data_IF_655242773818
#
_entry.id   IF_655242773818
#
_cell.length_a   1.000
_cell.length_b   1.000
_cell.length_c   1.000
_cell.angle_alpha   90.00
_cell.angle_beta   90.00
_cell.angle_gamma   90.00
#
_symmetry.space_group_name_H-M   'P 1'
#
loop_
_entity.id
_entity.type
_entity.pdbx_description
1 polymer ?
#
# COMPACT_ATOMS: atom_id res chain seq x y z
N UNK A 1 -16.16 2.65 32.16
CA UNK A 1 -16.29 3.51 31.09
C UNK A 1 -14.89 3.88 31.10
N UNK A 2 -14.06 4.22 30.26
CA UNK A 2 -12.75 4.37 30.06
C UNK A 2 -12.67 5.94 30.31
N UNK A 3 -11.72 6.24 31.34
CA UNK A 3 -11.64 7.43 31.71
C UNK A 3 -10.95 8.11 30.03
N UNK A 4 -10.47 9.06 30.07
CA UNK A 4 -10.17 10.22 28.92
C UNK A 4 -8.51 9.63 28.55
N UNK A 5 -7.93 9.16 29.58
CA UNK A 5 -6.29 9.38 29.73
C UNK A 5 -6.10 7.69 29.11
N UNK A 6 -6.98 6.67 29.33
CA UNK A 6 -7.60 5.35 29.13
C UNK A 6 -7.67 5.06 27.66
N UNK A 7 -8.49 5.72 27.69
CA UNK A 7 -9.34 6.42 25.76
C UNK A 7 -8.06 6.65 24.71
N UNK A 8 -7.34 7.80 25.53
CA UNK A 8 -5.58 8.15 24.90
C UNK A 8 -4.99 7.26 24.41
N UNK A 9 -4.66 6.63 25.34
CA UNK A 9 -3.41 5.51 25.27
C UNK A 9 -4.18 4.05 24.50
N UNK A 10 -5.07 3.99 24.31
CA UNK A 10 -5.92 2.67 23.72
C UNK A 10 -5.85 2.84 22.07
N UNK A 11 -5.66 4.34 21.73
CA UNK A 11 -5.89 5.16 20.30
C UNK A 11 -4.67 4.73 19.64
N UNK A 12 -3.80 5.44 20.69
CA UNK A 12 -2.37 5.01 20.38
C UNK A 12 -1.73 3.84 19.66
N UNK A 13 -2.21 2.81 20.83
CA UNK A 13 -1.79 1.30 20.78
C UNK A 13 -2.36 0.63 19.38
N UNK A 14 -3.82 1.27 19.05
CA UNK A 14 -4.83 0.64 17.29
C UNK A 14 -3.76 1.63 16.36
N UNK A 15 -3.26 2.24 16.50
CA UNK A 15 -2.99 3.57 15.39
C UNK A 15 -1.43 2.61 14.94
N UNK A 16 -0.39 2.32 16.09
CA UNK A 16 0.81 1.81 15.93
C UNK A 16 0.45 0.33 15.34
N UNK A 17 -0.63 -0.53 16.26
CA UNK A 17 -0.85 -2.13 15.29
C UNK A 17 -1.00 -1.98 14.06
N UNK A 18 -1.61 -1.05 13.21
CA UNK A 18 -2.32 -1.28 11.78
C UNK A 18 -1.34 0.19 10.97
N UNK A 19 -0.42 0.62 11.67
CA UNK A 19 0.24 1.35 10.69
C UNK A 19 0.88 0.89 9.62
N UNK A 20 1.66 -0.95 9.90
CA UNK A 20 2.38 -1.19 9.17
C UNK A 20 1.14 -2.14 7.68
N UNK A 21 0.14 -2.52 7.95
CA UNK A 21 -0.99 -2.90 6.79
C UNK A 21 -1.38 -2.39 6.25
N UNK A 22 -2.05 -0.60 6.73
CA UNK A 22 -2.06 0.55 6.12
C UNK A 22 -0.98 0.95 4.85
N UNK A 23 -0.06 1.11 5.40
CA UNK A 23 1.34 1.17 4.40
C UNK A 23 1.77 0.65 3.35
N UNK A 24 1.21 -1.18 3.68
CA UNK A 24 1.21 -2.03 2.43
C UNK A 24 0.50 -1.87 1.58
N UNK A 25 -0.95 -1.24 2.51
CA UNK A 25 -1.79 -1.11 1.30
C UNK A 25 -2.04 0.10 0.06
N UNK A 26 -1.62 1.03 0.75
CA UNK A 26 -1.40 1.93 0.19
C UNK A 26 -0.22 2.19 -0.71
N UNK A 27 0.47 1.41 -0.62
CA UNK A 27 1.86 1.32 -1.20
C UNK A 27 1.37 0.35 -2.64
N UNK A 28 0.81 -0.78 -2.05
CA UNK A 28 0.29 -1.82 -3.35
C UNK A 28 -0.82 -0.91 -3.90
N UNK A 29 -1.86 -0.23 -3.52
CA UNK A 29 -2.71 0.50 -4.45
C UNK A 29 -1.95 1.56 -5.18
N UNK A 30 -1.15 2.18 -5.08
CA UNK A 30 -0.34 2.90 -5.62
C UNK A 30 0.31 2.77 -6.81
N UNK A 31 1.15 1.25 -6.65
CA UNK A 31 1.72 0.65 -7.53
C UNK A 31 1.09 0.19 -8.63
N UNK A 32 -0.25 -0.54 -8.30
CA UNK A 32 -1.62 -0.92 -9.12
C UNK A 32 -1.83 0.18 -9.71
N UNK A 33 -2.02 1.67 -9.22
CA UNK A 33 -2.42 2.46 -10.43
C UNK A 33 -1.07 3.15 -11.44
N UNK A 34 0.02 2.81 -11.43
CA UNK A 34 1.03 3.65 -11.66
C UNK A 34 1.13 2.29 -13.23
N UNK A 35 0.73 0.62 -12.46
CA UNK A 35 0.68 -0.45 -13.82
C UNK A 35 -0.48 -0.27 -14.32
N UNK A 36 -1.62 0.00 -14.40
CA UNK A 36 -2.78 0.82 -15.18
C UNK A 36 -2.58 1.66 -15.85
N UNK A 37 -1.75 2.73 -15.77
CA UNK A 37 -1.02 3.46 -16.29
C UNK A 37 0.00 3.86 -16.96
N UNK A 38 0.87 2.36 -16.99
CA UNK A 38 2.32 2.48 -17.57
C UNK A 38 2.40 2.98 -18.72
N UNK A 39 1.27 2.63 -19.66
CA UNK A 39 2.25 3.26 -21.22
C UNK A 39 2.26 4.84 -20.79
N UNK A 40 1.31 5.79 -20.52
CA UNK A 40 1.40 6.94 -19.73
C UNK A 40 2.83 7.35 -19.12
N UNK A 41 3.29 6.57 -18.27
CA UNK A 41 4.16 6.70 -17.65
C UNK A 41 5.64 6.70 -18.20
N UNK A 42 5.75 5.14 -18.73
CA UNK A 42 6.71 4.87 -19.90
C UNK A 42 6.61 6.20 -21.08
N UNK A 43 5.80 6.44 -21.41
CA UNK A 43 5.50 7.87 -22.36
C UNK A 43 6.47 9.01 -21.68
N UNK A 44 5.93 9.26 -20.40
CA UNK A 44 6.07 10.36 -19.86
C UNK A 44 7.33 10.68 -19.48
N UNK A 45 8.07 9.43 -19.12
CA UNK A 45 9.62 9.19 -18.64
C UNK A 45 10.72 9.37 -19.67
N UNK A 46 9.91 8.94 -20.68
CA UNK A 46 11.26 8.60 -22.06
C UNK A 46 11.36 9.32 -23.15
N UNK A 47 10.46 10.35 -22.75
CA UNK A 47 10.05 11.77 -24.04
C UNK A 47 11.36 12.43 -23.40
N UNK A 48 12.07 12.91 -24.46
CA UNK A 48 13.24 14.04 -24.70
C UNK A 48 12.67 15.39 -24.27
N UNK A 49 13.38 16.56 -23.62
CA UNK A 49 12.94 17.33 -23.69
C UNK A 49 12.50 18.27 -24.82
N UNK A 50 12.05 18.51 -24.81
CA UNK A 50 11.46 19.82 -26.14
C UNK A 50 11.00 18.84 -27.19
N UNK A 51 10.66 17.70 -27.35
CA UNK A 51 10.51 16.98 -28.50
C UNK A 51 9.02 17.12 -28.74
N UNK A 52 8.79 17.29 -29.78
CA UNK A 52 7.19 17.39 -30.14
C UNK A 52 6.55 16.43 -30.70
N UNK A 53 7.24 15.27 -31.14
CA UNK A 53 6.69 13.62 -30.98
C UNK A 53 7.80 12.66 -30.67
N UNK A 54 7.76 11.95 -30.23
CA UNK A 54 8.81 11.24 -30.18
C UNK A 54 8.05 9.37 -29.72
N UNK A 55 8.78 8.46 -29.85
CA UNK A 55 8.09 6.88 -29.78
C UNK A 55 8.45 6.34 -28.59
N UNK A 56 7.85 5.11 -27.51
CA UNK A 56 8.32 4.59 -26.50
C UNK A 56 8.19 3.35 -26.87
N UNK A 57 9.29 2.90 -27.04
CA UNK A 57 9.54 1.70 -26.92
C UNK A 57 8.62 0.34 -25.91
N UNK A 58 8.10 -0.66 -27.11
CA UNK A 58 6.92 -1.51 -26.24
C UNK A 58 7.46 -2.09 -24.98
N UNK A 59 8.87 -2.46 -25.15
CA UNK A 59 9.41 -3.32 -23.52
C UNK A 59 9.47 -2.28 -22.75
N UNK A 60 9.99 -0.71 -23.02
CA UNK A 60 9.62 0.12 -21.18
C UNK A 60 8.02 0.21 -21.48
N UNK A 61 6.95 0.56 -21.92
CA UNK A 61 5.87 -0.06 -21.42
C UNK A 61 5.33 -1.17 -20.69
N UNK A 62 5.86 -2.39 -20.82
CA UNK A 62 6.06 -3.18 -20.21
C UNK A 62 6.89 -3.52 -19.20
N UNK A 63 7.17 -3.05 -18.85
CA UNK A 63 8.21 -2.61 -17.91
C UNK A 63 7.27 -2.05 -16.61
N UNK A 64 7.00 -0.57 -16.98
CA UNK A 64 6.26 0.28 -16.69
C UNK A 64 4.86 -0.14 -16.29
N UNK A 65 4.33 -1.33 -16.65
CA UNK A 65 3.32 -2.09 -16.43
C UNK A 65 3.33 -3.31 -15.82
N UNK A 66 4.04 -3.96 -15.91
CA UNK A 66 4.47 -5.11 -15.07
C UNK A 66 5.17 -5.30 -13.98
N UNK A 67 6.48 -4.50 -13.92
CA UNK A 67 6.38 -4.64 -12.73
C UNK A 67 6.09 -4.08 -11.38
N UNK A 68 5.39 -2.97 -11.45
CA UNK A 68 4.39 -2.59 -10.62
C UNK A 68 3.44 -2.98 -10.14
N UNK A 69 2.78 -3.53 -11.11
CA UNK A 69 1.79 -4.52 -11.26
C UNK A 69 2.16 -5.92 -10.27
N UNK A 70 3.07 -6.52 -10.38
CA UNK A 70 3.77 -7.32 -9.57
C UNK A 70 3.90 -7.20 -7.95
N UNK A 71 4.53 -5.97 -8.28
CA UNK A 71 5.24 -5.51 -6.84
C UNK A 71 3.62 -5.48 -6.00
N UNK A 72 2.86 -4.52 -6.60
CA UNK A 72 1.82 -4.15 -6.16
C UNK A 72 0.81 -5.10 -5.72
N UNK A 73 0.69 -6.31 -6.49
CA UNK A 73 -0.40 -6.91 -6.02
C UNK A 73 0.35 -8.30 -4.78
N UNK A 74 2.26 -8.45 -5.12
CA UNK A 74 3.05 -8.56 -3.54
C UNK A 74 2.57 -7.76 -2.16
N UNK A 75 2.50 -6.61 -2.62
CA UNK A 75 1.99 -5.32 -1.38
C UNK A 75 0.69 -5.27 -1.24
N UNK A 76 -0.58 -6.15 -1.82
CA UNK A 76 -1.64 -6.17 -1.16
C UNK A 76 -2.33 -7.67 -0.85
N UNK A 77 -1.23 -8.79 -0.91
CA UNK A 77 -1.17 -9.99 -0.34
C UNK A 77 -0.48 -9.78 0.90
N UNK A 78 0.81 -9.08 1.11
CA UNK A 78 1.79 -8.63 2.33
C UNK A 78 0.14 -7.88 3.38
N UNK A 79 -0.36 -6.75 3.06
CA UNK A 79 -1.61 -6.16 3.32
C UNK A 79 -2.67 -6.88 4.06
N UNK A 80 -3.09 -7.95 3.26
CA UNK A 80 -3.81 -9.13 3.56
C UNK A 80 -3.23 -10.04 4.93
N UNK A 81 -2.31 -10.53 4.78
CA UNK A 81 -1.19 -11.29 5.74
C UNK A 81 -1.01 -10.76 6.90
N UNK A 82 -0.53 -9.57 6.73
CA UNK A 82 -0.26 -8.37 8.03
C UNK A 82 -1.76 -7.67 9.11
N UNK A 83 -2.29 -7.80 8.05
CA UNK A 83 -4.13 -7.04 8.79
C UNK A 83 -4.65 -8.46 9.47
N UNK A 84 -4.49 -9.17 9.04
CA UNK A 84 -5.18 -10.12 10.00
C UNK A 84 -4.28 -10.84 10.96
N UNK A 85 -2.96 -10.76 11.26
CA UNK A 85 -2.37 -10.95 12.43
C UNK A 85 -2.46 -9.65 13.31
N UNK A 86 -2.27 -8.31 12.63
CA UNK A 86 -2.42 -7.29 13.55
C UNK A 86 -4.02 -6.98 14.04
N UNK A 87 -4.72 -7.94 13.06
CA UNK A 87 -6.19 -7.61 14.03
C UNK A 87 -6.27 -9.05 15.21
N UNK A 88 -6.26 -10.13 14.65
CA UNK A 88 -6.03 -11.38 15.22
C UNK A 88 -5.51 -10.92 16.78
N UNK A 89 -4.60 -10.19 16.95
CA UNK A 89 -3.56 -9.87 18.14
C UNK A 89 -4.40 -8.72 18.73
N UNK A 90 -4.63 -8.02 18.08
CA UNK A 90 -5.72 -7.03 18.48
C UNK A 90 -7.09 -7.94 19.67
N UNK A 91 -7.90 -8.11 18.64
CA UNK A 91 -8.87 -9.07 19.31
C UNK A 91 -8.61 -10.00 21.01
N UNK A 92 -7.62 -10.37 20.58
CA UNK A 92 -6.65 -11.59 21.97
C UNK A 92 -6.50 -10.40 23.14
N UNK A 93 -5.50 -9.47 22.57
CA UNK A 93 -5.62 -8.37 24.09
C UNK A 93 -6.77 -7.48 24.54
N UNK A 94 -8.13 -7.43 23.69
CA UNK A 94 -9.13 -7.50 24.08
C UNK A 94 -9.91 -7.91 24.40
N UNK A 95 -10.12 -9.49 24.64
CA UNK A 95 -10.44 -10.82 25.23
C UNK A 95 -10.11 -10.48 26.41
N UNK A 96 -8.33 -10.82 26.12
CA UNK A 96 -7.77 -11.01 28.15
C UNK A 96 -7.94 -9.99 29.04
N UNK A 97 -8.36 -8.92 28.29
CA UNK A 97 -8.77 -7.47 29.14
C UNK A 97 -10.28 -7.32 29.75
N UNK A 98 -11.17 -8.72 29.41
CA UNK A 98 -12.45 -8.91 29.92
C UNK A 98 -12.21 -9.38 31.49
N UNK A 99 -12.89 -9.21 32.12
CA UNK A 99 -12.95 -9.47 33.33
C UNK A 99 -13.50 -10.75 33.96
#
# INVERSE_FOLDING_TARGET
MLDKAGMMTLNKSIVKSFSFPVGFFLLGCLLLIISGNGHEFASTVSRPANASSWSTSNELIQAFTVIPMILGSCFLLLFVITFSISYFLWQKINVERLP
#
